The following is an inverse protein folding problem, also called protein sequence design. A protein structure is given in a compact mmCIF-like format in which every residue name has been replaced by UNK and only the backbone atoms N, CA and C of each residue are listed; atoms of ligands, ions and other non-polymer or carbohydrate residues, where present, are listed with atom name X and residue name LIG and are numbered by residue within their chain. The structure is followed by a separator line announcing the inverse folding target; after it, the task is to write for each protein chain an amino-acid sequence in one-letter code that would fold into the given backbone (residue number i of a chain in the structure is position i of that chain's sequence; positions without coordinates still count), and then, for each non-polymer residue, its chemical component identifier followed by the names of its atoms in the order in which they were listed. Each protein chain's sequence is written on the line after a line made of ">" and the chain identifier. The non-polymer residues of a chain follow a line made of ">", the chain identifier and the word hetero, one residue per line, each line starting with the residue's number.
data_IF_754049304905
#
_entry.id   IF_754049304905
#
_cell.length_a   1.000
_cell.length_b   1.000
_cell.length_c   1.000
_cell.angle_alpha   90.00
_cell.angle_beta   90.00
_cell.angle_gamma   90.00
#
_symmetry.space_group_name_H-M   'P 1'
#
loop_
_entity.id
_entity.type
_entity.pdbx_description
1 polymer ?
#
# COMPACT_ATOMS: atom_id res chain seq x y z
N UNK A 1 14.19 -6.92 0.43
CA UNK A 1 14.18 -5.60 0.53
C UNK A 1 14.27 -4.61 1.42
N UNK A 2 15.18 -3.13 1.48
CA UNK A 2 15.92 -3.25 2.48
C UNK A 2 14.98 -2.23 2.82
N UNK A 3 15.03 -2.03 4.81
CA UNK A 3 14.45 -2.10 5.71
C UNK A 3 14.42 -0.22 5.32
N UNK A 4 15.39 0.84 5.08
CA UNK A 4 15.71 1.95 5.05
C UNK A 4 15.10 2.23 3.59
N UNK A 5 14.37 3.29 3.07
CA UNK A 5 14.34 4.08 1.65
C UNK A 5 15.39 4.84 1.58
N UNK A 6 16.20 4.27 0.27
CA UNK A 6 17.54 4.96 -0.30
C UNK A 6 17.55 6.53 -0.23
N UNK A 7 18.35 6.94 -0.23
CA UNK A 7 18.76 8.29 0.02
C UNK A 7 18.21 9.23 -1.53
N UNK A 8 17.86 9.84 -1.91
CA UNK A 8 17.57 10.59 -3.27
C UNK A 8 17.84 11.92 -3.15
N UNK A 9 18.06 12.45 -4.26
CA UNK A 9 18.39 13.94 -4.59
C UNK A 9 17.18 15.14 -5.28
N UNK A 10 16.24 14.49 -5.78
CA UNK A 10 15.19 15.44 -5.72
C UNK A 10 13.60 15.09 -5.29
N UNK A 11 13.26 15.84 -5.42
CA UNK A 11 11.55 15.82 -4.85
C UNK A 11 10.44 14.75 -5.31
N UNK A 12 10.89 14.94 -6.70
CA UNK A 12 10.25 13.68 -7.26
C UNK A 12 10.50 12.43 -7.04
N UNK A 13 11.71 12.37 -7.38
CA UNK A 13 12.42 10.38 -6.91
C UNK A 13 11.99 10.18 -5.25
N UNK A 14 12.31 10.99 -4.06
CA UNK A 14 11.48 11.13 -3.44
C UNK A 14 10.82 10.54 -2.71
N UNK A 15 9.58 11.20 -3.36
CA UNK A 15 8.27 11.26 -3.16
C UNK A 15 8.12 9.59 -3.54
N UNK A 16 8.45 8.97 -5.02
CA UNK A 16 7.96 8.26 -5.75
C UNK A 16 8.71 6.94 -4.99
N UNK A 17 9.70 6.86 -4.01
CA UNK A 17 11.15 6.13 -3.62
C UNK A 17 10.17 5.84 -2.20
N UNK A 18 9.69 6.74 -1.31
CA UNK A 18 8.82 6.59 -0.01
C UNK A 18 7.55 6.10 -0.11
N UNK A 19 6.85 6.38 -1.25
CA UNK A 19 5.64 5.71 -1.80
C UNK A 19 5.92 4.11 -2.20
N UNK A 20 6.90 4.14 -3.02
CA UNK A 20 6.98 2.39 -3.22
C UNK A 20 7.68 1.61 -1.89
N UNK A 21 8.53 2.22 -1.11
CA UNK A 21 8.95 1.74 0.61
C UNK A 21 7.84 1.25 1.23
N UNK A 22 6.86 1.94 1.27
CA UNK A 22 5.34 1.70 2.42
C UNK A 22 4.93 0.28 1.61
N UNK A 23 4.72 0.05 0.42
CA UNK A 23 3.78 -1.00 -0.23
C UNK A 23 4.80 -1.83 0.24
N UNK A 24 6.30 -1.94 -0.14
CA UNK A 24 7.15 -3.05 -0.03
C UNK A 24 7.12 -3.43 1.37
N UNK A 25 7.48 -2.65 2.39
CA UNK A 25 7.06 -2.87 4.01
C UNK A 25 5.75 -3.88 4.02
N UNK A 26 4.78 -3.54 3.70
CA UNK A 26 3.24 -4.28 3.22
C UNK A 26 3.71 -5.63 2.88
N UNK A 27 4.40 -5.62 1.85
CA UNK A 27 4.62 -6.78 1.15
C UNK A 27 5.23 -8.28 1.77
N UNK A 28 6.33 -7.43 2.18
CA UNK A 28 7.61 -7.89 3.42
C UNK A 28 6.55 -8.44 4.38
N UNK A 29 5.27 -8.09 4.86
CA UNK A 29 4.94 -9.02 6.14
C UNK A 29 3.84 -9.95 5.40
N UNK A 30 3.64 -10.16 4.48
CA UNK A 30 2.84 -10.90 3.90
C UNK A 30 4.01 -12.31 3.40
N UNK A 31 5.59 -12.57 3.67
CA UNK A 31 6.12 -13.55 3.40
C UNK A 31 6.48 -14.59 4.42
N UNK A 32 6.44 -16.22 2.98
CA UNK A 32 6.37 -17.24 4.10
C UNK A 32 4.53 -17.19 4.60
N UNK A 33 3.93 -16.69 4.77
CA UNK A 33 2.37 -17.12 4.72
C UNK A 33 1.67 -18.24 4.45
N UNK A 34 0.85 -18.83 4.44
CA UNK A 34 -0.13 -19.58 4.28
C UNK A 34 -1.08 -18.93 3.97
N UNK A 35 -2.18 -19.74 3.11
CA UNK A 35 -3.73 -18.97 2.93
C UNK A 35 -4.30 -19.06 4.60
N UNK A 36 -4.31 -19.92 5.98
CA UNK A 36 -4.71 -19.41 6.55
C UNK A 36 -4.50 -18.26 7.58
N UNK A 37 -3.00 -18.53 7.57
CA UNK A 37 -2.35 -17.21 7.84
C UNK A 37 -2.81 -15.96 7.21
N UNK A 38 -2.79 -15.78 5.96
CA UNK A 38 -3.75 -14.39 5.14
C UNK A 38 -5.08 -14.03 5.73
N UNK A 39 -6.11 -15.03 6.16
CA UNK A 39 -7.32 -14.84 6.10
C UNK A 39 -7.29 -14.54 7.71
N UNK A 40 -6.49 -14.65 8.70
CA UNK A 40 -6.58 -14.51 9.95
C UNK A 40 -6.97 -13.27 10.79
N UNK A 41 -7.57 -12.95 11.66
CA UNK A 41 -8.15 -12.26 12.08
C UNK A 41 -7.53 -11.92 13.39
N UNK A 42 -6.29 -11.69 13.92
CA UNK A 42 -5.34 -11.58 15.12
C UNK A 42 -5.72 -10.51 15.82
N UNK A 43 -6.25 -9.72 15.80
CA UNK A 43 -6.34 -8.36 16.66
C UNK A 43 -7.71 -8.03 16.70
N UNK A 44 -7.73 -6.76 17.70
CA UNK A 44 -9.67 -6.25 17.99
C UNK A 44 -10.23 -5.86 16.71
N UNK A 45 -9.76 -5.37 15.54
CA UNK A 45 -10.29 -5.10 14.32
C UNK A 45 -10.11 -5.93 13.50
N UNK A 46 -11.67 -6.40 12.45
CA UNK A 46 -11.84 -6.86 11.59
C UNK A 46 -10.92 -7.20 10.39
N UNK A 47 -9.59 -6.60 10.14
CA UNK A 47 -8.59 -6.56 9.63
C UNK A 47 -7.96 -8.04 9.65
N UNK A 48 -7.26 -8.32 8.19
CA UNK A 48 -6.78 -9.82 8.00
C UNK A 48 -5.87 -8.96 7.14
N UNK A 49 -4.28 -9.68 7.40
CA UNK A 49 -3.07 -9.50 5.84
C UNK A 49 -3.73 -9.29 4.41
N UNK A 50 -4.10 -10.35 4.19
CA UNK A 50 -4.83 -10.49 3.30
C UNK A 50 -5.80 -9.60 2.56
N UNK A 51 -6.45 -8.97 3.22
CA UNK A 51 -7.38 -7.94 3.09
C UNK A 51 -6.34 -6.34 3.04
N UNK A 52 -5.70 -6.46 3.78
CA UNK A 52 -4.89 -5.24 3.67
C UNK A 52 -4.24 -5.04 2.70
N UNK A 53 -3.52 -6.08 2.42
CA UNK A 53 -2.64 -6.22 0.76
C UNK A 53 -3.59 -6.41 -0.07
N UNK A 54 -4.88 -6.19 -0.28
CA UNK A 54 -5.82 -6.34 -1.67
C UNK A 54 -6.05 -4.61 -1.30
N UNK A 55 -6.56 -4.39 0.05
CA UNK A 55 -7.25 -2.37 -0.30
C UNK A 55 -5.73 -2.11 -0.67
N UNK A 56 -4.51 -1.88 -0.05
CA UNK A 56 -3.34 -1.29 -0.83
C UNK A 56 -2.88 -1.68 -2.03
N UNK A 57 -2.94 -2.65 -3.05
CA UNK A 57 -3.00 -3.23 -4.19
C UNK A 57 -4.34 -1.85 -4.75
N UNK A 58 -5.29 -2.12 -4.46
CA UNK A 58 -6.47 -1.87 -5.26
C UNK A 58 -6.35 0.01 -5.15
N UNK A 59 -5.79 0.78 -4.45
CA UNK A 59 -5.55 1.93 -3.63
C UNK A 59 -4.19 2.55 -4.69
N UNK A 60 -3.35 1.36 -4.87
CA UNK A 60 -2.11 1.53 -5.25
C UNK A 60 -1.88 2.07 -7.31
N UNK A 61 -2.58 0.94 -7.86
CA UNK A 61 -3.28 0.99 -9.20
C UNK A 61 -3.91 2.31 -8.93
N UNK A 62 -5.38 2.35 -8.44
CA UNK A 62 -6.48 3.74 -8.62
C UNK A 62 -5.34 4.74 -9.12
N UNK A 63 -4.39 4.98 -7.99
CA UNK A 63 -3.56 6.24 -7.82
C UNK A 63 -2.54 6.38 -8.74
N UNK A 64 -2.51 5.30 -9.43
CA UNK A 64 -1.32 5.38 -10.63
C UNK A 64 -1.79 6.08 -11.97
N UNK A 65 -3.14 5.53 -11.75
CA UNK A 65 -4.29 5.73 -13.37
C UNK A 65 -4.61 7.59 -12.64
N UNK A 66 -5.20 7.45 -11.83
CA UNK A 66 -4.98 9.05 -11.29
C UNK A 66 -3.71 9.87 -11.44
N UNK A 67 -2.76 9.83 -11.48
CA UNK A 67 -1.82 10.04 -11.87
C UNK A 67 -1.22 10.66 -13.18
N UNK A 68 -1.40 9.30 -13.84
CA UNK A 68 -1.65 9.50 -15.45
C UNK A 68 -2.79 9.69 -16.47
N UNK A 69 -3.57 10.49 -15.39
CA UNK A 69 -4.80 10.91 -15.94
C UNK A 69 -4.99 12.15 -15.87
N UNK A 70 -4.60 12.63 -15.21
CA UNK A 70 -4.59 14.49 -14.62
C UNK A 70 -3.98 15.14 -16.01
N UNK A 71 -4.31 16.16 -15.91
CA UNK A 71 -5.74 16.96 -15.15
C UNK A 71 -6.86 16.47 -15.41
N UNK A 72 -6.60 15.43 -16.59
CA UNK A 72 -8.56 15.08 -17.26
C UNK A 72 -9.47 14.05 -17.37
N UNK A 73 -8.29 13.57 -15.74
CA UNK A 73 -9.49 12.37 -15.21
C UNK A 73 -10.42 12.98 -14.97
N UNK A 74 -11.76 11.88 -15.05
CA UNK A 74 -13.34 12.69 -14.65
C UNK A 74 -13.41 12.50 -13.21
N UNK A 75 -13.75 13.14 -12.48
CA UNK A 75 -14.26 12.76 -10.76
C UNK A 75 -14.45 11.23 -10.91
N UNK A 76 -13.47 10.20 -10.08
CA UNK A 76 -14.43 9.08 -9.72
C UNK A 76 -16.05 9.72 -8.84
N UNK A 77 -16.46 8.38 -9.59
CA UNK A 77 -17.95 8.56 -9.13
C UNK A 77 -18.38 8.15 -7.21
N UNK A 78 -18.71 8.87 -6.71
CA UNK A 78 -19.22 8.22 -5.52
C UNK A 78 -19.45 6.85 -5.58
N UNK A 79 -19.00 6.43 -4.69
CA UNK A 79 -19.02 5.22 -3.89
C UNK A 79 -19.94 5.35 -3.04
N UNK A 80 -20.94 4.38 -2.81
CA UNK A 80 -21.61 3.81 -1.42
C UNK A 80 -20.72 3.62 -0.52
N UNK A 81 -20.75 3.73 0.59
CA UNK A 81 -20.44 2.84 1.52
C UNK A 81 -20.17 0.90 1.06
N UNK A 82 -20.87 0.62 0.69
CA UNK A 82 -21.54 -0.92 0.66
C UNK A 82 -20.52 -1.27 -0.60
N UNK A 83 -20.52 -0.34 -1.61
CA UNK A 83 -20.04 -0.50 -2.63
C UNK A 83 -18.17 -0.48 -2.24
N UNK A 84 -17.56 0.65 -1.71
CA UNK A 84 -16.33 0.36 -0.66
C UNK A 84 -16.15 -0.72 0.00
N UNK A 85 -17.18 -1.40 1.01
CA UNK A 85 -17.24 -2.52 1.08
C UNK A 85 -17.12 -3.64 0.06
N UNK A 86 -17.69 -3.87 -0.62
CA UNK A 86 -17.99 -4.65 -1.48
C UNK A 86 -16.85 -4.77 -2.28
N UNK A 87 -15.89 -3.72 -2.89
CA UNK A 87 -14.47 -3.39 -3.68
C UNK A 87 -13.50 -3.80 -2.65
N UNK A 88 -13.92 -4.17 -1.52
CA UNK A 88 -12.78 -4.19 -0.48
C UNK A 88 -11.79 -3.00 0.14
N UNK A 89 -12.48 -2.02 -0.27
CA UNK A 89 -11.55 -0.62 0.41
C UNK A 89 -11.50 -0.27 1.46
N UNK A 90 -12.82 -0.61 1.96
CA UNK A 90 -12.87 -0.78 3.54
C UNK A 90 -13.12 -1.65 4.62
N UNK A 91 -12.79 -3.34 3.83
CA UNK A 91 -12.94 -3.95 4.52
C UNK A 91 -12.31 -5.41 4.16
N UNK A 92 -12.09 -6.37 5.08
CA UNK A 92 -11.41 -7.45 5.36
C UNK A 92 -12.05 -8.51 3.96
N UNK A 93 -13.45 -8.13 3.36
CA UNK A 93 -13.98 -8.93 2.48
C UNK A 93 -12.89 -9.80 1.35
N UNK A 94 -12.05 -9.60 1.29
CA UNK A 94 -11.40 -9.67 -0.34
C UNK A 94 -10.20 -10.09 -0.55
N UNK A 95 -9.92 -11.11 0.15
CA UNK A 95 -8.89 -12.21 0.14
C UNK A 95 -9.92 -13.35 -0.80
N UNK A 96 -9.25 -13.64 -2.47
CA UNK A 96 -9.74 -14.05 -3.05
C UNK A 96 -9.57 -15.59 -3.29
N UNK A 97 -10.37 -16.59 -4.29
CA UNK A 97 -9.52 -17.62 -3.76
C UNK A 97 -8.65 -18.00 -4.85
N UNK A 98 -7.99 -17.66 -5.16
CA UNK A 98 -6.76 -17.22 -5.95
C UNK A 98 -5.33 -16.72 -5.00
N UNK A 99 -5.76 -16.37 -4.00
CA UNK A 99 -4.47 -15.23 -3.44
C UNK A 99 -3.73 -16.37 -2.27
N UNK A 100 -2.34 -16.02 -2.79
CA UNK A 100 -1.29 -16.69 -1.75
C UNK A 100 -0.37 -15.68 -1.59
N UNK A 101 0.11 -15.81 -0.39
CA UNK A 101 1.26 -14.61 -0.24
C UNK A 101 2.36 -14.04 -1.25
N UNK A 102 2.60 -14.98 -1.92
CA UNK A 102 3.79 -14.62 -2.94
C UNK A 102 2.72 -13.70 -4.66
N UNK A 103 1.70 -14.65 -4.59
CA UNK A 103 1.09 -13.62 -5.82
C UNK A 103 0.31 -12.27 -5.35
N UNK A 104 0.43 -12.11 -4.48
CA UNK A 104 -0.18 -10.94 -3.45
C UNK A 104 1.35 -10.21 -3.31
N UNK A 105 2.54 -10.34 -2.81
CA UNK A 105 3.85 -10.01 -2.67
C UNK A 105 4.16 -9.22 -4.47
N UNK A 106 3.95 -9.99 -4.96
CA UNK A 106 4.19 -9.80 -6.59
C UNK A 106 3.45 -8.65 -7.21
N UNK A 107 1.96 -8.62 -6.51
CA UNK A 107 1.15 -7.73 -7.09
C UNK A 107 1.26 -6.69 -6.80
N UNK A 108 1.51 -6.63 -5.40
CA UNK A 108 2.22 -5.42 -4.66
C UNK A 108 3.01 -4.96 -5.26
N UNK A 109 4.16 -5.13 -5.55
CA UNK A 109 6.11 -5.19 -5.70
C UNK A 109 5.54 -4.11 -7.49
N UNK A 110 4.49 -4.58 -8.11
CA UNK A 110 4.11 -4.45 -9.57
C UNK A 110 3.38 -2.90 -9.28
N UNK A 111 2.01 -2.75 -8.71
CA UNK A 111 1.31 -1.64 -8.20
C UNK A 111 2.62 -0.58 -7.64
N UNK A 112 3.52 -0.85 -6.84
CA UNK A 112 4.11 -0.06 -6.37
C UNK A 112 4.81 0.72 -7.34
N UNK A 113 5.60 -0.57 -8.09
CA UNK A 113 6.34 0.34 -9.34
C UNK A 113 5.68 1.31 -9.94
N UNK A 114 4.81 0.82 -11.13
CA UNK A 114 3.70 1.45 -11.45
C UNK A 114 3.25 2.89 -10.57
N UNK A 115 3.18 2.84 -9.34
CA UNK A 115 2.71 3.98 -8.95
C UNK A 115 4.26 5.08 -8.77
N UNK A 116 4.89 4.71 -8.17
CA UNK A 116 6.46 4.90 -8.66
C UNK A 116 7.13 5.51 -9.65
N UNK A 117 6.78 5.09 -10.17
CA UNK A 117 6.71 5.51 -11.92
C UNK A 117 5.98 6.43 -12.47
N UNK A 118 4.80 6.54 -12.08
CA UNK A 118 3.60 7.63 -12.45
C UNK A 118 3.96 8.68 -11.55
N UNK A 119 4.32 8.60 -10.58
CA UNK A 119 4.93 10.04 -9.66
C UNK A 119 5.94 11.23 -10.33
N UNK A 120 6.89 10.13 -10.55
CA UNK A 120 8.07 10.60 -11.19
C UNK A 120 8.11 11.18 -12.94
N UNK A 121 6.91 11.00 -13.77
CA UNK A 121 6.75 11.01 -14.69
C UNK A 121 5.83 12.73 -14.68
N UNK A 122 4.89 13.16 -13.88
CA UNK A 122 3.85 13.99 -13.70
C UNK A 122 4.52 15.05 -13.47
N UNK A 123 3.88 16.70 -13.93
CA UNK A 123 4.31 17.60 -12.58
C UNK A 123 3.44 17.50 -11.61
N UNK A 124 4.08 18.08 -10.41
CA UNK A 124 3.37 17.79 -8.99
C UNK A 124 2.79 18.93 -8.79
N UNK A 125 2.60 19.89 -9.68
CA UNK A 125 1.70 21.18 -9.38
C UNK A 125 0.75 20.86 -10.31
N UNK A 126 0.47 19.72 -11.46
CA UNK A 126 -0.60 19.68 -11.75
C UNK A 126 -1.95 19.49 -10.79
N UNK A 127 -2.92 19.46 -10.84
CA UNK A 127 -4.44 19.28 -10.36
C UNK A 127 -4.79 18.63 -10.76
N UNK A 128 -5.26 17.17 -10.39
CA UNK A 128 -6.09 15.77 -10.20
C UNK A 128 -7.49 16.49 -9.72
N UNK A 129 -8.54 15.56 -10.40
CA UNK A 129 -9.60 15.40 -9.30
C UNK A 129 -9.61 14.40 -7.97
N UNK A 130 -10.51 15.33 -7.14
CA UNK A 130 -10.53 14.08 -5.39
C UNK A 130 -12.26 13.49 -6.21
N UNK A 131 -11.69 12.49 -5.44
CA UNK A 131 -12.97 11.73 -5.66
C UNK A 131 -13.99 12.28 -4.75
N UNK A 132 -15.19 12.09 -5.37
CA UNK A 132 -16.45 12.37 -4.21
C UNK A 132 -16.71 11.23 -2.93
N UNK A 133 -16.16 11.52 -2.05
CA UNK A 133 -16.23 10.75 -0.94
C UNK A 133 -16.39 11.51 0.38
N UNK A 134 -17.63 11.24 1.56
CA UNK A 134 -17.76 12.09 2.20
C UNK A 134 -16.62 12.60 3.02
N UNK A 135 -15.56 12.06 3.25
CA UNK A 135 -14.49 12.03 3.95
C UNK A 135 -13.56 13.36 3.34
N UNK A 136 -13.86 13.71 2.03
CA UNK A 136 -13.22 14.64 1.46
C UNK A 136 -13.47 16.08 1.63
N UNK A 137 -14.99 16.20 2.15
CA UNK A 137 -15.32 17.63 2.65
C UNK A 137 -15.49 18.68 1.75
N UNK A 138 -16.00 18.47 0.36
CA UNK A 138 -16.39 19.23 -0.36
C UNK A 138 -14.54 19.51 -1.45
N UNK A 139 -13.48 19.19 -0.82
CA UNK A 139 -12.90 19.58 -2.08
C UNK A 139 -12.67 18.84 -3.05
N UNK A 140 -12.69 19.46 -3.98
CA UNK A 140 -13.37 19.14 -5.69
C UNK A 140 -11.88 19.04 -6.58
N UNK A 141 -10.50 19.04 -6.06
CA UNK A 141 -8.98 19.01 -6.35
C UNK A 141 -8.06 19.21 -5.45
N UNK A 142 -7.21 18.49 -5.53
CA UNK A 142 -5.73 18.45 -4.77
C UNK A 142 -4.64 18.79 -5.99
N UNK A 143 -3.07 18.85 -5.41
CA UNK A 143 -2.03 18.24 -6.53
C UNK A 143 -1.59 17.32 -6.24
N UNK A 144 -0.83 17.05 -7.58
CA UNK A 144 -0.03 15.62 -7.45
C UNK A 144 0.87 15.66 -6.50
N UNK A 145 1.32 16.97 -5.88
CA UNK A 145 2.37 16.71 -4.53
C UNK A 145 1.57 16.29 -3.69
N UNK A 146 0.60 16.80 -3.39
CA UNK A 146 -0.21 16.10 -2.29
C UNK A 146 -0.77 15.58 -2.11
N UNK A 147 -1.56 14.67 -3.42
CA UNK A 147 -1.43 13.12 -3.48
C UNK A 147 -0.86 11.92 -3.40
N UNK A 148 0.93 12.57 -3.69
CA UNK A 148 1.62 11.31 -3.59
C UNK A 148 2.08 11.78 -2.45
N UNK A 149 1.77 12.92 -1.41
CA UNK A 149 2.06 12.90 0.24
C UNK A 149 1.06 11.86 1.28
N UNK A 150 -0.19 11.92 0.46
CA UNK A 150 -1.39 11.61 1.26
C UNK A 150 -1.16 10.07 1.13
N UNK A 151 -0.75 9.53 0.00
CA UNK A 151 -0.47 7.88 -0.62
C UNK A 151 0.35 7.53 0.53
N UNK A 152 2.10 8.08 0.66
CA UNK A 152 2.66 8.13 1.48
C UNK A 152 2.20 8.24 3.17
N UNK A 153 1.42 8.95 3.74
CA UNK A 153 0.93 8.77 4.97
C UNK A 153 -0.02 7.57 4.91
N UNK A 154 -0.87 7.28 4.14
CA UNK A 154 -1.47 5.91 4.00
C UNK A 154 -1.37 4.76 3.58
N UNK A 155 -0.18 4.18 3.64
CA UNK A 155 0.33 3.73 2.59
C UNK A 155 1.60 2.86 4.17
N UNK A 156 2.21 4.28 4.59
CA UNK A 156 2.97 4.00 6.11
C UNK A 156 1.45 3.97 7.07
N UNK A 157 1.28 3.84 7.56
CA UNK A 157 -0.41 3.57 8.48
C UNK A 157 -0.60 1.77 8.50
N UNK A 158 -0.65 2.19 7.46
CA UNK A 158 -1.40 0.34 6.45
C UNK A 158 0.25 -0.74 7.14
N UNK A 159 1.45 0.21 6.85
CA UNK A 159 2.39 -0.37 7.01
C UNK A 159 2.63 -0.98 8.79
N UNK A 160 2.37 -0.20 9.79
CA UNK A 160 2.12 -0.01 10.50
C UNK A 160 1.37 -1.20 11.67
N UNK A 161 0.15 -1.36 10.80
CA UNK A 161 -1.02 -2.26 11.10
C UNK A 161 -0.70 -3.58 10.31
N UNK A 162 0.11 -3.70 9.40
CA UNK A 162 0.92 -5.16 8.70
C UNK A 162 1.72 -5.66 9.77
N UNK A 163 2.62 -4.95 10.25
CA UNK A 163 3.52 -5.06 11.22
C UNK A 163 3.07 -5.70 12.84
N UNK A 164 1.71 -4.94 13.04
CA UNK A 164 0.88 -5.37 14.07
C UNK A 164 0.01 -6.82 14.00
N UNK A 165 -0.07 -6.83 12.68
CA UNK A 165 -0.99 -8.00 12.26
C UNK A 165 -0.21 -9.60 12.32
N UNK A 166 0.97 -8.85 11.52
CA UNK A 166 2.02 -10.14 11.30
C UNK A 166 2.78 -10.71 12.59
N UNK A 167 3.00 -9.75 13.89
CA UNK A 167 3.30 -9.86 15.02
C UNK A 167 2.62 -10.87 15.62
N UNK A 168 1.16 -10.39 15.95
CA UNK A 168 -0.09 -11.43 16.36
C UNK A 168 -0.08 -12.65 15.44
N UNK A 169 0.12 -13.16 14.76
CA UNK A 169 0.16 -14.34 14.07
C UNK A 169 0.93 -14.89 14.54
N UNK A 170 2.73 -14.81 14.00
CA UNK A 170 3.36 -15.93 14.35
C UNK A 170 4.55 -14.74 14.98
N UNK A 171 4.76 -13.58 15.66
CA UNK A 171 6.04 -13.08 16.38
C UNK A 171 7.17 -12.53 15.64
N UNK A 172 6.59 -12.53 14.12
CA UNK A 172 7.71 -12.16 13.62
C UNK A 172 7.88 -10.45 13.52
N UNK A 173 8.80 -9.94 13.71
CA UNK A 173 8.54 -7.95 13.42
C UNK A 173 9.37 -7.63 12.36
N UNK A 174 9.05 -6.78 11.44
CA UNK A 174 9.40 -6.07 10.31
C UNK A 174 10.87 -6.27 10.35
N UNK A 175 11.61 -5.82 11.19
CA UNK A 175 13.18 -6.27 11.32
C UNK A 175 13.91 -7.66 10.89
N UNK A 176 13.43 -9.06 11.33
CA UNK A 176 13.21 -9.88 11.10
C UNK A 176 12.81 -10.37 9.63
N UNK A 177 11.12 -10.19 9.24
CA UNK A 177 10.99 -10.10 7.94
C UNK A 177 11.87 -9.60 7.03
N UNK A 178 12.19 -8.56 6.76
CA UNK A 178 13.02 -7.39 5.64
C UNK A 178 14.49 -8.38 6.00
N UNK A 179 14.63 -8.80 6.97
CA UNK A 179 16.44 -9.91 7.05
C UNK A 179 15.89 -11.03 6.31
N UNK A 180 14.52 -12.31 6.19
CA UNK A 180 14.23 -13.14 5.83
C UNK A 180 13.88 -12.71 4.10
N UNK A 181 13.40 -11.71 3.93
CA UNK A 181 13.16 -11.31 2.73
C UNK A 181 14.13 -11.27 1.80
N UNK A 182 15.41 -10.42 2.32
CA UNK A 182 16.49 -10.29 1.51
C UNK A 182 17.57 -11.23 1.62
N UNK A 183 17.19 -12.90 2.24
CA UNK A 183 17.80 -14.11 2.10
C UNK A 183 19.05 -13.69 3.27
N UNK A 184 18.90 -12.79 4.65
CA UNK A 184 19.46 -12.97 5.37
C UNK A 184 19.53 -13.58 6.52
N UNK A 185 20.58 -13.78 7.32
CA UNK A 185 19.45 -14.84 8.84
C UNK A 185 19.02 -13.40 9.39
N UNK A 186 18.32 -14.25 10.62
CA UNK A 186 17.97 -12.89 12.02
C UNK A 186 18.11 -14.10 13.25
N UNK A 187 18.84 -13.41 13.89
CA UNK A 187 19.26 -12.16 14.62
C UNK A 187 20.75 -12.12 13.55
N UNK A 188 21.10 -10.84 13.15
CA UNK A 188 22.60 -10.63 12.67
C UNK A 188 23.85 -11.08 13.11
N UNK A 189 24.59 -11.67 12.66
CA UNK A 189 25.64 -12.08 13.46
C UNK A 189 26.15 -10.65 14.54
N UNK A 190 26.39 -11.52 15.66
CA UNK A 190 26.85 -10.29 16.88
C UNK A 190 26.13 -9.42 17.63
N UNK A 191 24.17 -9.91 17.18
CA UNK A 191 23.10 -9.23 18.29
C UNK A 191 23.26 -10.50 19.54
#
# INVERSE_FOLDING_TARGET
>A
MPFLTAETTDERDSLATFAQQQIDQIATALHRLDREQLAQIPSASEMSLGALARHVLLISERAAESFHAAPDAPPAPASTLDQLMAEGTISSAALREKDTADSLIEQLQQAGAGLAAAIREVDLETRGPVPDQPWFEGRTTWSLRWYALHLIEENARHAGHADILRESIDGKTAYELNALAAGEGWPPAGW
#
